data_IF_442583760952
#
_entry.id   IF_442583760952
#
_cell.length_a   1.000
_cell.length_b   1.000
_cell.length_c   1.000
_cell.angle_alpha   90.00
_cell.angle_beta   90.00
_cell.angle_gamma   90.00
#
_symmetry.space_group_name_H-M   'P 1'
#
loop_
_entity.id
_entity.type
_entity.pdbx_description
1 polymer ?
#
# COMPACT_ATOMS: atom_id res chain seq x y z
N UNK A 1 29.25 -11.61 -3.51
CA UNK A 1 27.88 -12.23 -4.23
C UNK A 1 27.11 -11.60 -3.31
N UNK A 2 26.20 -10.63 -4.24
CA UNK A 2 24.84 -10.58 -3.18
C UNK A 2 23.82 -10.94 -3.47
N UNK A 3 23.37 -11.44 -2.60
CA UNK A 3 22.35 -12.21 -1.98
C UNK A 3 21.13 -11.23 -2.11
N UNK A 4 20.12 -11.23 -3.56
CA UNK A 4 18.83 -10.12 -3.01
C UNK A 4 17.61 -11.28 -2.65
N UNK A 5 17.81 -10.78 -1.33
CA UNK A 5 16.81 -11.70 0.22
C UNK A 5 15.27 -10.86 -1.02
N UNK A 6 14.46 -11.83 -1.73
CA UNK A 6 13.31 -11.78 -1.56
C UNK A 6 12.40 -11.84 -0.33
N UNK A 7 12.62 -10.31 0.28
CA UNK A 7 11.76 -10.30 0.96
C UNK A 7 10.55 -10.28 0.94
N UNK A 8 9.87 -10.53 1.05
CA UNK A 8 8.54 -11.03 0.80
C UNK A 8 7.30 -10.15 1.36
N UNK A 9 7.49 -9.79 2.01
CA UNK A 9 7.41 -8.10 2.40
C UNK A 9 7.14 -6.93 1.81
N UNK A 10 8.05 -6.90 0.73
CA UNK A 10 8.32 -5.91 -0.10
C UNK A 10 8.65 -6.05 -1.56
N UNK A 11 7.12 -5.23 -2.62
CA UNK A 11 7.23 -5.77 -3.59
C UNK A 11 7.00 -4.27 -4.42
N UNK A 12 7.56 -4.21 -5.63
CA UNK A 12 7.28 -2.84 -6.62
C UNK A 12 6.11 -2.90 -7.10
N UNK A 13 5.31 -1.71 -6.44
CA UNK A 13 3.62 -1.56 -6.17
C UNK A 13 3.48 -0.96 -7.38
N UNK A 14 2.58 -0.90 -8.18
CA UNK A 14 1.93 0.34 -9.27
C UNK A 14 0.85 1.34 -8.38
N UNK A 15 0.65 2.40 -8.84
CA UNK A 15 -0.44 2.72 -8.00
C UNK A 15 -1.36 3.45 -9.36
N UNK A 16 -2.50 3.26 -9.71
CA UNK A 16 -3.53 3.31 -10.27
C UNK A 16 -4.59 4.26 -10.03
N UNK A 17 -5.02 5.49 -10.94
CA UNK A 17 -5.93 6.66 -10.52
C UNK A 17 -6.65 6.79 -11.96
N UNK A 18 -7.95 6.45 -12.06
CA UNK A 18 -8.80 6.58 -13.21
C UNK A 18 -8.28 5.60 -14.14
N UNK A 19 -7.79 4.46 -14.27
CA UNK A 19 -7.30 3.66 -15.10
C UNK A 19 -5.79 4.13 -15.77
N UNK A 20 -5.03 5.00 -14.67
CA UNK A 20 -4.01 4.88 -15.43
C UNK A 20 -2.74 5.12 -14.24
N UNK A 21 -1.22 4.63 -14.86
CA UNK A 21 -0.50 4.36 -13.67
C UNK A 21 0.65 5.38 -13.13
N UNK A 22 0.01 6.07 -12.50
CA UNK A 22 0.35 7.24 -11.43
C UNK A 22 1.79 7.22 -11.48
N UNK A 23 2.23 5.91 -10.80
CA UNK A 23 3.62 5.93 -10.63
C UNK A 23 3.93 4.24 -9.72
N UNK A 24 5.06 4.40 -9.68
CA UNK A 24 5.52 2.77 -9.11
C UNK A 24 6.44 3.29 -7.92
N UNK A 25 6.28 2.42 -6.61
CA UNK A 25 7.42 2.31 -5.55
C UNK A 25 7.23 1.23 -4.79
N UNK A 26 8.05 1.01 -4.20
CA UNK A 26 8.24 -0.19 -3.50
C UNK A 26 7.42 -0.15 -1.64
N UNK A 27 6.03 -0.89 -2.01
CA UNK A 27 5.60 -1.03 -0.78
C UNK A 27 6.33 -2.21 0.42
N UNK A 28 5.02 -2.01 1.28
CA UNK A 28 5.23 -3.00 2.26
C UNK A 28 4.03 -3.80 3.08
N UNK A 29 3.39 -4.71 2.44
CA UNK A 29 2.00 -5.41 2.98
C UNK A 29 2.20 -6.07 4.29
N UNK A 30 1.00 -5.16 5.31
CA UNK A 30 0.74 -5.98 6.73
C UNK A 30 -0.75 -5.82 6.80
N UNK A 31 -1.16 -7.04 7.63
CA UNK A 31 -2.81 -6.99 8.15
C UNK A 31 -2.55 -6.06 9.02
N UNK A 32 -4.19 -5.72 9.07
CA UNK A 32 -4.37 -4.12 9.71
C UNK A 32 -5.21 -4.92 11.63
N UNK A 33 -4.98 -5.01 12.32
CA UNK A 33 -5.23 -4.82 14.42
C UNK A 33 -6.62 -5.22 13.90
N UNK A 34 -7.54 -6.13 14.43
CA UNK A 34 -8.85 -6.64 14.02
C UNK A 34 -10.23 -5.11 14.39
N UNK A 35 -9.49 -3.84 15.26
CA UNK A 35 -9.95 -2.68 15.69
C UNK A 35 -10.48 -2.31 14.23
N UNK A 36 -9.10 -2.44 13.66
CA UNK A 36 -9.01 -1.20 12.47
C UNK A 36 -9.83 -2.09 11.29
N UNK A 37 -9.81 -3.62 11.44
CA UNK A 37 -10.28 -3.97 9.72
C UNK A 37 -11.63 -4.23 10.23
N UNK A 38 -12.65 -3.83 11.47
CA UNK A 38 -13.94 -3.34 11.31
C UNK A 38 -14.43 -2.24 10.94
N UNK A 39 -13.30 -1.10 11.78
CA UNK A 39 -13.54 0.12 11.08
C UNK A 39 -13.76 0.60 9.84
N UNK A 40 -12.71 0.25 9.07
CA UNK A 40 -12.74 0.09 7.44
C UNK A 40 -13.13 -0.65 6.84
N UNK A 41 -13.57 -1.72 6.79
CA UNK A 41 -13.93 -2.64 5.92
C UNK A 41 -13.21 -2.96 5.05
N UNK A 42 -11.72 -3.51 5.94
CA UNK A 42 -10.29 -3.70 5.17
C UNK A 42 -9.52 -4.60 5.95
N UNK A 43 -8.49 -5.77 5.31
CA UNK A 43 -7.58 -6.65 5.77
C UNK A 43 -6.19 -6.16 6.49
N UNK A 44 -5.97 -5.38 5.41
CA UNK A 44 -4.75 -5.25 5.13
C UNK A 44 -4.20 -3.26 5.19
N UNK A 45 -2.94 -3.09 4.84
CA UNK A 45 -2.17 -1.73 4.37
C UNK A 45 -1.53 -1.67 3.76
N UNK A 46 -0.96 -0.99 3.29
CA UNK A 46 0.72 -1.10 2.39
C UNK A 46 1.47 0.19 3.04
N UNK A 47 2.37 0.13 3.40
CA UNK A 47 3.57 0.91 3.57
C UNK A 47 4.17 1.29 2.45
N UNK A 48 4.17 2.42 2.27
CA UNK A 48 4.93 2.81 1.17
C UNK A 48 5.55 4.48 1.74
N UNK A 49 6.93 4.32 1.21
CA UNK A 49 7.40 6.23 1.21
C UNK A 49 6.43 6.86 0.73
N UNK A 50 6.61 7.61 1.55
CA UNK A 50 5.74 9.76 1.38
C UNK A 50 6.33 9.68 -0.10
N UNK A 51 6.08 9.29 -1.57
CA UNK A 51 6.55 10.24 -2.46
C UNK A 51 5.59 11.25 -2.57
N UNK A 52 5.91 12.33 -3.48
CA UNK A 52 5.08 13.64 -3.78
C UNK A 52 3.41 13.00 -4.45
N UNK A 53 3.61 11.93 -4.47
CA UNK A 53 2.04 11.28 -5.02
C UNK A 53 0.97 11.35 -4.40
N UNK A 54 0.00 12.55 -4.66
CA UNK A 54 -1.02 12.32 -3.67
C UNK A 54 -1.64 11.14 -3.83
N UNK A 55 -1.61 10.10 -2.72
CA UNK A 55 -2.13 8.98 -2.85
C UNK A 55 -3.40 9.63 -2.32
N UNK A 56 -4.83 8.46 -2.76
CA UNK A 56 -6.08 9.26 -2.15
C UNK A 56 -6.37 7.65 -2.44
N UNK A 57 -7.98 8.16 -1.31
CA UNK A 57 -9.13 6.68 -1.14
C UNK A 57 -9.63 6.96 -3.15
N UNK A 58 -10.10 5.36 -3.13
CA UNK A 58 -10.79 5.46 -4.64
C UNK A 58 -9.24 4.64 -5.46
N UNK A 59 -8.07 4.51 -5.66
CA UNK A 59 -7.04 4.32 -6.11
C UNK A 59 -6.83 2.77 -6.28
N UNK A 60 -6.07 2.42 -6.77
CA UNK A 60 -6.02 0.85 -7.04
C UNK A 60 -4.37 0.62 -6.96
N UNK A 61 -4.09 -0.18 -6.33
CA UNK A 61 -2.35 -0.18 -5.93
C UNK A 61 -2.29 -2.41 -6.43
N UNK A 62 -1.56 -2.23 -7.63
CA UNK A 62 -1.21 -3.68 -8.05
C UNK A 62 -0.01 -4.05 -7.30
N UNK A 63 -0.01 -5.08 -6.44
CA UNK A 63 1.06 -5.34 -4.95
C UNK A 63 1.23 -7.10 -5.37
N UNK A 64 2.26 -7.21 -5.70
CA UNK A 64 2.53 -8.74 -6.35
C UNK A 64 1.55 -9.34 -6.97
N UNK A 65 1.37 -8.58 -8.46
CA UNK A 65 0.25 -9.38 -9.03
C UNK A 65 -0.60 -8.91 -8.68
N UNK A 66 -1.49 -8.71 -7.76
CA UNK A 66 -2.67 -8.50 -7.36
C UNK A 66 -3.16 -7.06 -7.08
N UNK A 67 -4.13 -6.85 -7.59
CA UNK A 67 -5.25 -5.46 -7.24
C UNK A 67 -5.63 -5.61 -6.36
N UNK A 68 -5.35 -4.15 -5.46
CA UNK A 68 -6.01 -4.01 -4.13
C UNK A 68 -6.65 -2.54 -4.14
N UNK A 69 -8.11 -2.38 -3.38
CA UNK A 69 -8.20 -0.93 -3.63
C UNK A 69 -8.31 -0.41 -2.21
N UNK A 70 -7.43 1.11 -2.43
CA UNK A 70 -7.21 2.03 -1.33
C UNK A 70 -8.60 2.73 -0.73
N UNK A 71 -8.77 2.18 0.59
CA UNK A 71 -9.65 2.42 1.15
C UNK A 71 -9.78 3.63 1.89
N UNK A 72 -8.29 4.03 2.49
CA UNK A 72 -8.20 5.53 3.28
C UNK A 72 -6.93 5.04 3.39
N UNK A 73 -6.31 6.86 3.46
CA UNK A 73 -4.62 7.09 3.43
C UNK A 73 -4.28 7.35 4.74
N UNK A 74 -3.44 7.05 5.40
CA UNK A 74 -2.94 7.53 6.55
C UNK A 74 -1.88 7.80 6.91
N UNK A 75 -0.79 8.93 7.86
CA UNK A 75 0.29 8.77 8.53
C UNK A 75 1.08 7.50 9.15
N UNK A 76 1.86 7.13 8.72
CA UNK A 76 2.50 5.56 8.95
C UNK A 76 3.11 5.86 10.76
N UNK A 77 2.93 5.38 11.47
CA UNK A 77 3.56 5.65 12.98
C UNK A 77 5.04 5.35 12.76
N UNK A 78 5.62 4.21 11.90
CA UNK A 78 6.73 3.88 11.77
C UNK A 78 8.03 5.26 10.82
N UNK A 79 7.15 6.41 11.04
CA UNK A 79 7.84 7.57 10.74
C UNK A 79 6.96 8.58 9.84
N UNK A 80 7.65 9.97 9.64
CA UNK A 80 7.12 11.14 8.54
C UNK A 80 7.46 10.91 7.49
N UNK A 81 8.12 9.76 6.96
CA UNK A 81 8.44 9.22 5.79
C UNK A 81 7.99 8.41 5.13
N UNK A 82 6.69 7.54 5.85
CA UNK A 82 5.41 6.82 5.10
C UNK A 82 4.24 7.07 5.30
N UNK A 83 3.60 6.31 4.50
CA UNK A 83 1.97 6.39 4.18
C UNK A 83 1.81 5.15 4.55
N UNK A 84 0.55 4.76 4.90
CA UNK A 84 -0.01 3.22 5.03
C UNK A 84 -1.38 3.65 4.28
N UNK A 85 -1.27 2.99 3.22
CA UNK A 85 -2.84 2.81 2.68
C UNK A 85 -3.61 1.54 3.11
N UNK A 86 -4.40 1.99 3.64
CA UNK A 86 -5.11 0.98 3.83
C UNK A 86 -6.26 0.52 2.58
N UNK A 87 -5.69 -1.06 2.53
CA UNK A 87 -6.61 -1.45 1.17
C UNK A 87 -6.77 -2.60 1.92
N UNK A 88 -8.40 -2.86 0.63
CA UNK A 88 -8.90 -4.21 0.34
C UNK A 88 -8.60 -4.87 -0.90
N UNK A 89 -9.46 -6.36 -1.04
CA UNK A 89 -9.10 -7.13 -2.07
C UNK A 89 -9.82 -6.56 -2.90
N UNK A 90 -9.95 -6.18 -4.41
CA UNK A 90 -11.03 -5.65 -5.51
C UNK A 90 -11.45 -7.27 -5.69
#
# INVERSE_FOLDING_TARGET
MSVTIANPRRSRTAFIKDGAVVGDDWASMRELPEAEKRAHGASHFLAVRRVAADFEAGMICNFQGRDWRVVAVRPSPEGRHFSRLIVRRT
#
